data_IF_982518860834
#
_entry.id   IF_982518860834
#
_cell.length_a   1.000
_cell.length_b   1.000
_cell.length_c   1.000
_cell.angle_alpha   90.00
_cell.angle_beta   90.00
_cell.angle_gamma   90.00
#
_symmetry.space_group_name_H-M   'P 1'
#
loop_
_entity.id
_entity.type
_entity.pdbx_description
1 polymer ?
#
# COMPACT_ATOMS: atom_id res chain seq x y z
N UNK A 1 -23.51 -26.39 -19.52
CA UNK A 1 -21.71 -25.83 -19.75
C UNK A 1 -22.19 -24.29 -19.56
N UNK A 2 -22.47 -23.56 -20.41
CA UNK A 2 -22.25 -22.14 -20.27
C UNK A 2 -22.74 -21.57 -18.88
N UNK A 3 -23.53 -22.21 -17.87
CA UNK A 3 -24.06 -21.53 -16.56
C UNK A 3 -22.97 -22.00 -15.47
N UNK A 4 -21.93 -22.98 -16.09
CA UNK A 4 -20.29 -23.16 -15.14
C UNK A 4 -19.35 -22.09 -15.47
N UNK A 5 -19.19 -21.82 -16.72
CA UNK A 5 -19.02 -20.73 -17.26
C UNK A 5 -19.02 -19.51 -16.45
N UNK A 6 -20.09 -19.00 -16.63
CA UNK A 6 -20.61 -17.77 -16.28
C UNK A 6 -20.69 -17.58 -14.34
N UNK A 7 -20.97 -18.81 -13.97
CA UNK A 7 -20.52 -18.59 -12.31
C UNK A 7 -18.45 -18.70 -12.82
N UNK A 8 -18.25 -19.04 -12.93
CA UNK A 8 -16.66 -18.80 -12.77
C UNK A 8 -16.02 -17.54 -13.16
N UNK A 9 -16.81 -16.94 -14.30
CA UNK A 9 -15.98 -15.65 -14.42
C UNK A 9 -16.91 -14.58 -13.68
N UNK A 10 -17.80 -15.01 -12.73
CA UNK A 10 -18.17 -14.00 -11.52
C UNK A 10 -17.65 -13.74 -11.09
N UNK A 11 -16.94 -14.93 -10.39
CA UNK A 11 -16.17 -15.33 -9.62
C UNK A 11 -14.99 -14.70 -9.56
N UNK A 12 -14.48 -15.13 -11.25
CA UNK A 12 -13.28 -14.21 -11.27
C UNK A 12 -12.79 -12.94 -11.64
N UNK A 13 -14.19 -12.34 -11.99
CA UNK A 13 -14.69 -10.86 -11.71
C UNK A 13 -14.40 -10.14 -9.86
N UNK A 14 -14.91 -11.09 -9.13
CA UNK A 14 -15.35 -10.18 -7.92
C UNK A 14 -13.72 -10.62 -7.13
N UNK A 15 -12.70 -11.72 -7.59
CA UNK A 15 -12.09 -11.82 -6.78
C UNK A 15 -10.68 -10.80 -7.37
N UNK A 16 -11.02 -10.44 -8.60
CA UNK A 16 -10.37 -9.12 -9.20
C UNK A 16 -10.55 -8.07 -8.83
N UNK A 17 -11.84 -7.43 -8.63
CA UNK A 17 -12.57 -6.50 -7.10
C UNK A 17 -12.41 -5.86 -6.45
N UNK A 18 -12.38 -7.75 -5.56
CA UNK A 18 -12.02 -7.87 -4.39
C UNK A 18 -10.93 -7.23 -3.53
N UNK A 19 -9.79 -7.70 -5.10
CA UNK A 19 -8.57 -7.05 -5.07
C UNK A 19 -7.84 -6.08 -5.04
N UNK A 20 -8.80 -4.96 -5.35
CA UNK A 20 -9.08 -3.29 -5.02
C UNK A 20 -8.04 -3.38 -6.04
N UNK A 21 -7.59 -3.52 -6.79
CA UNK A 21 -6.61 -3.38 -7.99
C UNK A 21 -6.15 -2.08 -8.47
N UNK A 22 -7.10 -1.36 -8.59
CA UNK A 22 -7.07 0.01 -9.39
C UNK A 22 -7.39 1.05 -7.83
N UNK A 23 -7.69 0.97 -6.96
CA UNK A 23 -8.14 2.14 -5.70
C UNK A 23 -6.12 2.04 -4.71
N UNK A 24 -6.02 0.69 -4.65
CA UNK A 24 -4.46 -0.14 -4.25
C UNK A 24 -3.51 0.87 -4.87
N UNK A 25 -3.56 0.65 -6.37
CA UNK A 25 -2.61 1.40 -7.15
C UNK A 25 -2.65 2.49 -7.28
N UNK A 26 -3.58 3.48 -6.83
CA UNK A 26 -3.93 4.81 -6.85
C UNK A 26 -3.26 5.49 -5.19
N UNK A 27 -3.48 4.53 -4.13
CA UNK A 27 -2.62 4.87 -2.84
C UNK A 27 -1.31 4.30 -3.04
N UNK A 28 -0.95 3.57 -3.94
CA UNK A 28 0.44 3.43 -3.82
C UNK A 28 1.59 4.48 -5.15
N UNK A 29 0.67 4.83 -5.59
CA UNK A 29 1.30 6.44 -6.50
C UNK A 29 0.92 7.37 -6.17
N UNK A 30 -0.32 7.55 -5.41
CA UNK A 30 0.18 8.78 -4.38
C UNK A 30 1.32 8.90 -3.17
N UNK A 31 1.79 7.42 -2.79
CA UNK A 31 2.43 7.17 -1.74
C UNK A 31 3.98 7.42 -2.41
N UNK A 32 4.08 7.20 -3.61
CA UNK A 32 5.27 7.57 -4.53
C UNK A 32 5.54 8.81 -4.94
N UNK A 33 4.21 9.29 -5.02
CA UNK A 33 4.59 10.82 -5.46
C UNK A 33 4.78 11.66 -4.45
N UNK A 34 4.57 11.41 -3.46
CA UNK A 34 4.62 12.60 -2.35
C UNK A 34 6.17 12.20 -1.50
N UNK A 35 6.38 10.96 -1.58
CA UNK A 35 7.87 10.51 -1.43
C UNK A 35 8.74 11.09 -2.32
N UNK A 36 8.76 11.09 -3.69
CA UNK A 36 9.17 12.01 -4.99
C UNK A 36 9.40 13.30 -4.52
N UNK A 37 8.06 14.25 -4.53
CA UNK A 37 8.69 15.44 -4.22
C UNK A 37 8.72 15.47 -2.94
N UNK A 38 8.20 15.56 -1.81
CA UNK A 38 9.37 15.83 -0.72
C UNK A 38 10.82 15.38 -0.72
N UNK A 39 11.35 14.58 -1.48
CA UNK A 39 12.73 14.39 -1.98
C UNK A 39 13.12 15.45 -2.62
N UNK A 40 12.92 15.64 -3.33
CA UNK A 40 12.82 16.92 -4.62
C UNK A 40 13.12 17.93 -3.85
N UNK A 41 11.95 18.46 -3.04
CA UNK A 41 12.27 19.81 -2.07
C UNK A 41 13.18 19.31 -0.88
N UNK A 42 14.13 18.32 -0.59
CA UNK A 42 15.17 18.28 -0.19
C UNK A 42 16.35 19.36 -0.93
N UNK A 43 16.21 18.51 -2.06
CA UNK A 43 17.70 18.50 -3.07
C UNK A 43 17.34 20.49 -3.67
N UNK A 44 16.60 20.88 -4.01
CA UNK A 44 15.95 22.15 -4.40
C UNK A 44 16.00 23.75 -4.05
N UNK A 45 15.79 23.14 -2.74
CA UNK A 45 15.78 24.17 -1.45
C UNK A 45 16.98 25.14 -0.96
N UNK A 46 16.82 26.63 -1.15
CA UNK A 46 17.57 27.21 -0.76
C UNK A 46 17.72 27.04 1.05
N UNK A 47 18.93 27.26 1.16
CA UNK A 47 19.72 27.35 2.69
C UNK A 47 18.88 26.83 3.92
N UNK A 48 17.80 25.31 3.87
CA UNK A 48 17.77 24.47 4.73
C UNK A 48 18.90 23.51 4.97
N UNK A 49 19.98 23.86 6.27
CA UNK A 49 21.14 23.06 6.15
C UNK A 49 20.53 21.56 6.38
N UNK A 50 21.54 20.66 5.99
CA UNK A 50 21.90 19.17 6.38
C UNK A 50 21.12 18.96 8.20
N UNK A 51 21.83 20.04 8.61
CA UNK A 51 21.46 20.04 9.99
C UNK A 51 20.34 20.26 10.67
N UNK A 52 19.50 20.94 9.71
CA UNK A 52 17.83 20.66 10.42
C UNK A 52 16.84 20.04 9.70
N UNK A 53 17.46 19.24 8.73
CA UNK A 53 16.88 18.03 8.44
C UNK A 53 17.26 16.79 9.20
N UNK A 54 18.30 16.64 10.20
CA UNK A 54 19.06 15.78 10.54
C UNK A 54 18.24 16.06 12.40
N UNK A 55 17.87 17.84 12.39
CA UNK A 55 17.40 17.66 13.73
C UNK A 55 16.52 17.18 14.32
N UNK A 56 16.86 16.34 15.65
CA UNK A 56 15.42 15.45 16.24
C UNK A 56 15.31 16.44 17.59
N UNK A 57 13.65 16.38 17.49
CA UNK A 57 13.29 17.39 18.80
C UNK A 57 13.17 16.37 19.49
N UNK A 58 13.38 16.25 21.15
CA UNK A 58 13.49 15.09 21.88
C UNK A 58 13.39 13.95 21.08
N UNK A 59 12.29 12.73 21.42
CA UNK A 59 11.84 11.31 20.92
C UNK A 59 11.96 11.45 19.33
N UNK A 60 11.39 11.95 18.57
CA UNK A 60 10.54 12.61 17.41
C UNK A 60 11.79 12.19 16.12
N UNK A 61 11.17 11.48 15.29
CA UNK A 61 12.01 10.94 13.85
C UNK A 61 12.27 12.55 13.54
N UNK A 62 13.55 12.28 12.71
CA UNK A 62 13.96 13.64 11.57
C UNK A 62 13.04 13.57 10.38
N UNK A 63 13.35 14.56 9.85
CA UNK A 63 12.64 14.58 8.62
C UNK A 63 12.92 13.83 7.50
N UNK A 64 14.52 13.34 7.56
CA UNK A 64 15.33 12.83 6.66
C UNK A 64 14.39 11.37 7.32
N UNK A 65 14.78 10.71 8.34
CA UNK A 65 13.92 9.74 8.92
C UNK A 65 12.28 9.25 8.80
N UNK A 66 11.89 10.32 8.32
CA UNK A 66 10.28 10.56 7.90
C UNK A 66 10.36 9.98 6.58
N UNK A 67 11.06 10.48 5.93
CA UNK A 67 11.25 10.54 3.98
C UNK A 67 11.63 9.17 3.72
N UNK A 68 12.74 8.75 4.61
CA UNK A 68 13.31 7.12 4.31
C UNK A 68 11.71 6.26 4.98
N UNK A 69 11.17 6.22 5.26
CA UNK A 69 10.21 5.43 6.56
C UNK A 69 9.16 5.46 5.09
N UNK A 70 8.18 6.54 4.50
CA UNK A 70 7.68 6.68 3.27
C UNK A 70 8.03 6.39 2.45
N UNK A 71 9.53 5.96 2.15
CA UNK A 71 9.79 5.37 0.91
C UNK A 71 9.72 3.94 1.06
N UNK A 72 9.75 3.36 2.29
CA UNK A 72 10.36 2.17 2.85
C UNK A 72 8.68 1.63 2.53
N UNK A 73 7.59 2.13 3.13
CA UNK A 73 6.76 2.34 2.98
C UNK A 73 6.01 2.18 1.28
N UNK A 74 6.44 2.65 0.68
CA UNK A 74 5.94 2.84 -0.91
C UNK A 74 6.34 1.50 -1.25
N UNK A 75 7.90 1.62 -0.99
CA UNK A 75 8.30 0.19 -1.68
C UNK A 75 8.04 -1.25 -1.55
N UNK A 76 7.40 -1.38 -0.05
CA UNK A 76 6.29 -2.46 0.68
C UNK A 76 5.10 -2.38 -0.29
N UNK A 77 4.48 -1.24 -0.34
CA UNK A 77 3.27 -1.47 -0.91
C UNK A 77 3.08 -1.55 -2.73
N UNK A 78 3.80 -1.02 -3.60
CA UNK A 78 4.73 -1.21 -4.95
C UNK A 78 4.78 -2.68 -4.78
N UNK A 79 5.93 -3.33 -4.00
CA UNK A 79 5.97 -4.86 -4.41
C UNK A 79 5.02 -5.97 -3.69
N UNK A 80 3.65 -5.47 -2.75
CA UNK A 80 2.93 -6.12 -2.97
C UNK A 80 1.21 -5.52 -3.80
N UNK A 81 1.45 -4.80 -4.76
CA UNK A 81 0.81 -4.22 -5.67
C UNK A 81 0.93 -5.34 -7.06
N UNK A 82 2.69 -5.58 -7.32
CA UNK A 82 2.97 -6.24 -8.16
C UNK A 82 2.65 -7.53 -7.85
N UNK A 83 2.87 -8.03 -6.41
CA UNK A 83 2.78 -9.46 -6.49
C UNK A 83 0.85 -9.95 -6.60
N UNK A 84 0.00 -8.96 -6.39
CA UNK A 84 -1.23 -9.07 -6.12
C UNK A 84 -2.01 -9.47 -7.78
N UNK A 85 -1.15 -8.14 -8.69
CA UNK A 85 -1.43 -8.06 -10.26
C UNK A 85 -1.02 -9.09 -10.78
N UNK A 86 0.31 -9.35 -10.53
CA UNK A 86 1.05 -10.85 -11.24
C UNK A 86 0.17 -12.05 -11.15
N UNK A 87 -0.42 -12.49 -9.84
CA UNK A 87 -1.55 -13.40 -9.34
C UNK A 87 -2.74 -13.08 -10.14
N UNK A 88 -3.10 -11.86 -10.27
CA UNK A 88 -4.40 -12.08 -10.73
C UNK A 88 -4.02 -11.91 -12.67
N UNK A 89 -3.08 -11.79 -13.06
CA UNK A 89 -2.52 -12.18 -14.49
C UNK A 89 -2.53 -13.54 -14.71
N UNK A 90 -1.93 -14.53 -13.74
CA UNK A 90 -1.67 -15.87 -13.70
C UNK A 90 -3.18 -16.79 -13.29
N UNK A 91 -4.02 -16.16 -12.83
CA UNK A 91 -5.01 -16.67 -12.48
C UNK A 91 -5.81 -16.75 -14.18
N UNK A 92 -5.75 -18.16 -14.29
CA UNK A 92 -6.19 -18.55 -16.20
C UNK A 92 -7.08 -19.40 -15.55
N UNK A 93 -8.09 -19.97 -16.77
CA UNK A 93 -8.65 -21.11 -16.78
C UNK A 93 -8.15 -22.55 -16.65
N UNK A 94 -6.68 -22.61 -16.34
CA UNK A 94 -5.95 -23.71 -16.20
C UNK A 94 -5.27 -24.11 -14.92
N UNK A 95 -5.87 -22.93 -13.90
CA UNK A 95 -5.63 -23.24 -12.21
C UNK A 95 -6.30 -24.51 -11.72
N UNK A 96 -5.60 -25.00 -10.91
CA UNK A 96 -5.74 -26.14 -10.34
C UNK A 96 -6.92 -26.40 -9.16
N UNK A 97 -7.29 -26.76 -8.75
CA UNK A 97 -7.87 -26.60 -7.30
C UNK A 97 -7.25 -26.19 -6.29
N UNK A 98 -6.03 -27.12 -6.24
CA UNK A 98 -4.86 -26.76 -5.45
C UNK A 98 -4.53 -24.96 -5.46
N UNK A 99 -3.95 -24.49 -6.65
CA UNK A 99 -4.02 -23.52 -7.06
C UNK A 99 -5.12 -22.48 -6.75
N UNK A 100 -6.17 -23.03 -6.55
CA UNK A 100 -7.44 -21.82 -5.86
C UNK A 100 -7.08 -21.77 -4.36
N UNK A 101 -7.10 -22.81 -3.43
CA UNK A 101 -7.12 -23.13 -2.12
C UNK A 101 -5.85 -22.47 -1.90
N UNK A 102 -4.32 -22.26 -2.37
CA UNK A 102 -3.53 -21.44 -1.78
C UNK A 102 -3.62 -19.95 -2.05
N UNK A 103 -4.12 -19.79 -3.25
CA UNK A 103 -4.64 -18.04 -3.69
C UNK A 103 -5.42 -17.96 -2.52
N UNK A 104 -6.79 -18.37 -2.14
CA UNK A 104 -7.30 -17.93 -0.89
C UNK A 104 -6.49 -17.57 0.11
N UNK A 105 -5.57 -18.57 0.60
CA UNK A 105 -5.08 -18.93 1.73
C UNK A 105 -3.79 -17.39 1.98
N UNK A 106 -3.23 -17.22 0.59
CA UNK A 106 -2.93 -15.88 0.19
C UNK A 106 -3.42 -14.50 1.03
N UNK A 107 -5.03 -14.54 0.39
CA UNK A 107 -5.96 -13.04 0.75
C UNK A 107 -5.91 -13.60 2.21
N UNK A 108 -6.20 -14.49 2.99
CA UNK A 108 -6.80 -14.74 4.56
C UNK A 108 -5.49 -13.90 5.05
N UNK A 109 -3.89 -14.65 4.86
CA UNK A 109 -2.62 -14.45 5.18
C UNK A 109 -2.69 -12.70 5.43
N UNK A 110 -3.33 -11.66 4.54
CA UNK A 110 -3.06 -10.58 4.75
C UNK A 110 -3.11 -9.68 5.97
N UNK A 111 -2.37 -8.73 6.28
CA UNK A 111 -2.52 -8.13 7.79
C UNK A 111 -3.65 -7.28 7.41
N UNK A 112 -4.89 -7.51 7.98
CA UNK A 112 -5.72 -7.24 8.46
C UNK A 112 -6.01 -6.05 9.38
N UNK A 113 -5.41 -5.10 9.34
CA UNK A 113 -4.96 -4.50 10.84
C UNK A 113 -6.67 -3.66 10.82
N UNK A 114 -6.94 -3.90 12.07
CA UNK A 114 -8.82 -3.11 12.00
C UNK A 114 -8.59 -1.67 12.21
N UNK A 115 -9.63 -1.23 11.40
CA UNK A 115 -9.62 0.23 11.61
C UNK A 115 -9.51 1.13 13.19
N UNK A 116 -9.87 0.34 14.04
CA UNK A 116 -10.38 0.92 15.21
C UNK A 116 -8.54 0.91 16.21
N UNK A 117 -7.94 -0.50 15.67
CA UNK A 117 -6.76 -0.06 15.86
C UNK A 117 -5.67 0.68 15.18
N UNK A 118 -5.91 1.32 14.29
CA UNK A 118 -5.49 2.48 13.26
C UNK A 118 -5.84 3.82 13.92
N UNK A 119 -7.07 3.92 14.57
CA UNK A 119 -7.86 5.09 14.72
C UNK A 119 -6.48 5.91 15.99
N UNK A 120 -6.24 5.07 17.10
CA UNK A 120 -5.99 6.40 17.99
C UNK A 120 -4.65 6.78 17.72
N UNK A 121 -3.87 6.06 16.42
CA UNK A 121 -2.46 6.63 16.05
C UNK A 121 -2.30 7.71 15.54
N UNK A 122 -4.12 8.01 13.93
CA UNK A 122 -4.36 9.41 13.94
C UNK A 122 -4.82 10.67 14.95
N UNK A 123 -5.77 9.93 16.02
CA UNK A 123 -5.85 10.84 16.93
C UNK A 123 -4.86 11.69 17.22
N UNK A 124 -3.99 10.79 17.63
CA UNK A 124 -2.73 11.31 18.24
C UNK A 124 -1.61 12.49 17.13
N UNK A 125 -1.58 12.04 16.15
CA UNK A 125 -1.05 12.37 14.58
C UNK A 125 -1.70 13.87 14.50
N UNK A 126 -3.07 13.89 14.08
CA UNK A 126 -3.73 15.20 13.98
C UNK A 126 -4.41 15.68 15.41
N UNK A 127 -3.68 15.50 16.15
CA UNK A 127 -5.13 15.93 17.27
C UNK A 127 -4.97 17.86 17.47
N UNK A 128 -4.16 18.25 17.06
CA UNK A 128 -4.22 19.50 16.67
C UNK A 128 -4.91 20.45 15.65
N UNK A 129 -5.08 19.60 14.48
CA UNK A 129 -6.19 19.62 13.08
C UNK A 129 -7.32 19.70 13.59
N UNK A 130 -8.43 19.55 14.40
CA UNK A 130 -9.76 19.45 15.04
C UNK A 130 -10.22 20.19 15.79
N UNK A 131 -8.77 22.12 15.67
CA UNK A 131 -10.02 22.99 16.52
C UNK A 131 -9.93 24.33 15.68
#
# INVERSE_FOLDING_TARGET
METMVKKFQQKYKRVRDEMGRKEFHSVVMSLGKIAHDGGQLLKGGSALTTQQMQLRVGIWPSLADCLDGLKSIHEMYQSEYLLKSSVISSLTWKCSASDIVALRQLLVDQPNIPKDEVQPIFDIIFAEEIC
#
